data_IF_561005798162
#
_entry.id   IF_561005798162
#
_cell.length_a   1.000
_cell.length_b   1.000
_cell.length_c   1.000
_cell.angle_alpha   90.00
_cell.angle_beta   90.00
_cell.angle_gamma   90.00
#
_symmetry.space_group_name_H-M   'P 1'
#
loop_
_entity.id
_entity.type
_entity.pdbx_description
1 polymer ?
#
# COMPACT_ATOMS: atom_id res chain seq x y z
N UNK A 1 -59.48 -23.39 52.21
CA UNK A 1 -58.64 -23.93 52.12
C UNK A 1 -58.86 -25.28 51.02
N UNK A 2 -57.96 -25.77 50.25
CA UNK A 2 -57.78 -26.60 49.08
C UNK A 2 -59.18 -26.82 48.23
N UNK A 3 -58.42 -27.09 46.95
CA UNK A 3 -58.97 -27.48 46.02
C UNK A 3 -57.33 -27.92 45.29
N UNK A 4 -57.01 -28.67 44.44
CA UNK A 4 -58.09 -30.16 43.75
C UNK A 4 -57.69 -30.40 42.15
N UNK A 5 -58.39 -31.17 41.98
CA UNK A 5 -57.97 -32.09 40.38
C UNK A 5 -56.83 -32.67 39.74
N UNK A 6 -56.85 -34.08 39.48
CA UNK A 6 -56.50 -34.93 38.22
C UNK A 6 -55.57 -34.74 37.43
N UNK A 7 -55.28 -35.54 37.02
CA UNK A 7 -54.53 -36.09 35.85
C UNK A 7 -53.33 -36.30 35.32
N UNK A 8 -53.30 -36.93 34.75
CA UNK A 8 -53.65 -38.37 33.37
C UNK A 8 -52.85 -39.70 32.86
N UNK A 9 -53.31 -40.48 32.49
CA UNK A 9 -53.09 -41.78 31.54
C UNK A 9 -51.96 -41.83 30.82
N UNK A 10 -50.71 -42.78 29.77
CA UNK A 10 -51.51 -44.54 29.57
C UNK A 10 -50.30 -44.74 29.03
N UNK A 11 -50.31 -46.25 29.71
CA UNK A 11 -50.14 -47.48 29.13
C UNK A 11 -49.31 -48.02 27.83
N UNK A 12 -48.23 -48.97 28.05
CA UNK A 12 -47.47 -50.24 26.86
C UNK A 12 -47.12 -50.46 25.81
N UNK A 13 -46.01 -50.84 25.82
CA UNK A 13 -45.98 -52.21 24.99
C UNK A 13 -44.39 -52.06 25.01
N UNK A 14 -43.07 -53.63 24.97
CA UNK A 14 -43.73 -54.92 24.80
C UNK A 14 -43.58 -55.81 23.48
N UNK A 15 -42.84 -56.66 23.31
CA UNK A 15 -41.42 -57.17 23.75
C UNK A 15 -40.84 -58.11 22.23
N UNK A 16 -39.53 -58.30 22.82
CA UNK A 16 -39.20 -59.54 22.51
C UNK A 16 -37.85 -59.75 20.79
N UNK A 17 -37.05 -60.74 21.17
CA UNK A 17 -35.72 -61.31 20.00
C UNK A 17 -35.78 -61.87 19.54
N UNK A 18 -35.01 -61.87 18.12
CA UNK A 18 -33.62 -63.05 17.78
C UNK A 18 -33.29 -62.47 16.65
N UNK A 19 -31.51 -63.08 16.35
CA UNK A 19 -31.60 -64.20 15.19
C UNK A 19 -30.15 -63.34 14.63
N UNK A 20 -29.74 -63.53 14.71
CA UNK A 20 -28.12 -63.64 13.55
C UNK A 20 -28.09 -63.89 11.92
N UNK A 21 -28.01 -62.94 11.14
CA UNK A 21 -27.94 -63.28 9.60
C UNK A 21 -26.47 -62.85 9.26
N UNK A 22 -25.59 -63.20 8.09
CA UNK A 22 -24.67 -62.84 7.28
C UNK A 22 -24.80 -62.36 5.91
N UNK A 23 -24.05 -60.90 5.54
CA UNK A 23 -23.88 -60.66 3.74
C UNK A 23 -24.61 -59.75 3.45
N UNK A 24 -23.91 -58.45 3.09
CA UNK A 24 -23.98 -57.76 1.56
C UNK A 24 -25.40 -57.47 1.69
N UNK A 25 -25.53 -55.99 1.55
CA UNK A 25 -24.87 -55.31 0.75
C UNK A 25 -24.84 -53.57 1.35
N UNK A 26 -23.65 -53.02 1.25
CA UNK A 26 -23.32 -52.23 0.41
C UNK A 26 -23.75 -51.10 -0.41
N UNK A 27 -23.98 -49.59 0.30
CA UNK A 27 -23.79 -48.68 0.08
C UNK A 27 -23.71 -47.27 0.59
N UNK A 28 -22.67 -47.31 1.47
CA UNK A 28 -22.19 -46.10 2.24
C UNK A 28 -21.50 -45.15 1.15
N UNK A 29 -22.75 -43.84 0.89
CA UNK A 29 -21.88 -42.95 0.09
C UNK A 29 -20.75 -42.36 0.89
N UNK A 30 -19.67 -42.28 0.40
CA UNK A 30 -18.55 -41.94 0.98
C UNK A 30 -18.43 -40.98 0.49
N UNK A 31 -18.94 -39.30 0.84
CA UNK A 31 -18.64 -38.01 0.09
C UNK A 31 -17.54 -37.66 0.40
N UNK A 32 -16.41 -38.12 -0.39
CA UNK A 32 -15.59 -37.63 -0.88
C UNK A 32 -15.06 -36.27 -0.80
N UNK A 33 -14.66 -35.70 0.13
CA UNK A 33 -14.47 -34.06 0.22
C UNK A 33 -13.25 -33.44 -0.71
N UNK A 34 -13.81 -33.36 -2.20
CA UNK A 34 -12.46 -33.24 -3.12
C UNK A 34 -12.59 -32.29 -2.45
N UNK A 35 -11.64 -31.48 -1.72
CA UNK A 35 -11.31 -29.88 -1.15
C UNK A 35 -10.22 -30.37 -2.45
N UNK A 36 -10.30 -28.49 -3.33
CA UNK A 36 -9.49 -28.84 -4.67
C UNK A 36 -8.50 -27.84 -4.32
N UNK A 37 -7.53 -28.50 -3.53
CA UNK A 37 -5.80 -27.63 -3.31
C UNK A 37 -5.89 -27.80 -4.53
N UNK A 38 -5.74 -25.89 -4.55
CA UNK A 38 -5.84 -25.03 -5.70
C UNK A 38 -4.59 -24.84 -6.11
N UNK A 39 -4.28 -25.83 -6.82
CA UNK A 39 -2.29 -26.29 -6.92
C UNK A 39 -1.83 -24.85 -7.14
N UNK A 40 -0.70 -24.79 -6.46
CA UNK A 40 -0.02 -23.65 -6.45
C UNK A 40 1.01 -23.97 -6.74
N UNK A 41 0.92 -23.91 -8.28
CA UNK A 41 2.12 -23.93 -9.63
C UNK A 41 2.75 -22.68 -9.62
N UNK A 42 4.02 -22.63 -8.91
CA UNK A 42 5.26 -22.03 -8.99
C UNK A 42 5.99 -21.91 -10.19
N UNK A 43 6.23 -20.71 -10.21
CA UNK A 43 6.46 -20.12 -12.09
C UNK A 43 8.52 -19.46 -11.51
N UNK A 44 8.55 -19.28 -10.45
CA UNK A 44 9.88 -18.15 -9.84
C UNK A 44 9.81 -19.18 -8.52
N UNK A 45 11.23 -18.73 -8.20
CA UNK A 45 11.82 -19.48 -6.46
C UNK A 45 10.82 -18.96 -5.43
N UNK A 46 10.45 -17.84 -5.92
CA UNK A 46 10.00 -16.75 -5.14
C UNK A 46 8.57 -17.50 -4.82
N UNK A 47 7.59 -17.67 -6.20
CA UNK A 47 6.36 -18.40 -5.82
C UNK A 47 6.47 -19.79 -5.48
N UNK A 48 7.68 -20.80 -5.31
CA UNK A 48 7.77 -21.50 -4.57
C UNK A 48 7.50 -21.46 -2.91
N UNK A 49 8.07 -20.36 -2.81
CA UNK A 49 8.41 -20.16 -1.06
C UNK A 49 6.58 -19.17 -0.56
N UNK A 50 6.05 -18.40 -1.64
CA UNK A 50 4.53 -18.40 -1.33
C UNK A 50 4.10 -19.45 -1.37
N UNK A 51 4.15 -20.76 -2.48
CA UNK A 51 3.49 -21.53 -2.21
C UNK A 51 3.32 -22.49 -0.89
N UNK A 52 4.09 -22.89 -0.17
CA UNK A 52 5.08 -22.92 0.81
C UNK A 52 4.13 -22.62 2.05
N UNK A 53 4.50 -20.67 2.40
CA UNK A 53 3.59 -19.93 3.14
C UNK A 53 2.53 -19.12 2.97
N UNK A 54 1.38 -19.84 2.21
CA UNK A 54 0.31 -19.31 1.93
C UNK A 54 -1.02 -19.69 2.98
N UNK A 55 -0.60 -20.56 3.52
CA UNK A 55 -1.70 -21.40 3.87
C UNK A 55 -1.88 -20.93 5.41
N UNK A 56 -0.83 -20.16 6.16
CA UNK A 56 -1.50 -19.63 7.62
C UNK A 56 -1.15 -18.17 7.40
N UNK A 57 -1.07 -17.30 6.28
CA UNK A 57 -1.27 -15.92 6.54
C UNK A 57 -2.09 -15.52 5.46
N UNK A 58 -3.12 -14.65 6.13
CA UNK A 58 -4.22 -14.19 5.68
C UNK A 58 -4.08 -12.66 5.18
N UNK A 59 -2.79 -12.24 5.25
CA UNK A 59 -1.98 -11.19 5.09
C UNK A 59 -1.46 -11.31 3.75
N UNK A 60 -1.26 -12.27 3.18
CA UNK A 60 -0.62 -12.48 1.62
C UNK A 60 -1.81 -12.65 1.03
N UNK A 61 -1.18 -11.66 -0.45
CA UNK A 61 -2.41 -11.27 -1.45
C UNK A 61 -2.26 -12.47 -2.13
N UNK A 62 -3.15 -12.64 -3.25
CA UNK A 62 -3.29 -14.00 -3.93
C UNK A 62 -3.14 -14.26 -4.95
N UNK A 63 -2.28 -15.55 -5.31
CA UNK A 63 -1.32 -15.91 -6.09
C UNK A 63 -1.19 -14.96 -7.60
N UNK A 64 -2.87 -14.73 -7.79
CA UNK A 64 -2.33 -14.05 -9.50
C UNK A 64 -2.58 -12.16 -8.82
N UNK A 65 -2.14 -11.96 -8.16
CA UNK A 65 -2.27 -11.19 -7.38
C UNK A 65 -0.58 -10.63 -6.84
N UNK A 66 0.29 -11.63 -6.37
CA UNK A 66 1.13 -11.92 -6.53
C UNK A 66 2.37 -11.74 -7.29
N UNK A 67 1.84 -12.42 -8.38
CA UNK A 67 2.49 -12.57 -10.06
C UNK A 67 2.45 -11.01 -10.48
N UNK A 68 1.50 -10.37 -10.21
CA UNK A 68 1.81 -8.75 -10.88
C UNK A 68 2.72 -8.42 -10.20
N UNK A 69 3.39 -8.43 -8.86
CA UNK A 69 4.60 -7.39 -8.42
C UNK A 69 6.05 -8.05 -8.95
N UNK A 70 6.95 -7.20 -9.19
CA UNK A 70 8.12 -6.75 -9.01
C UNK A 70 8.72 -8.18 -8.77
N UNK A 71 10.15 -9.03 -8.68
CA UNK A 71 10.74 -9.45 -7.85
C UNK A 71 10.81 -9.20 -6.32
N UNK A 72 11.34 -8.07 -6.44
CA UNK A 72 11.70 -7.36 -5.32
C UNK A 72 10.49 -7.02 -4.43
N UNK A 73 9.23 -6.58 -4.85
CA UNK A 73 8.12 -6.45 -4.12
C UNK A 73 7.67 -7.99 -3.94
N UNK A 74 7.61 -9.51 -4.51
CA UNK A 74 7.62 -10.44 -4.24
C UNK A 74 8.08 -10.72 -2.46
N UNK A 75 9.39 -10.72 -3.00
CA UNK A 75 10.63 -10.80 -1.77
C UNK A 75 10.44 -10.33 -0.80
N UNK A 76 9.94 -8.81 -0.72
CA UNK A 76 9.44 -8.40 -0.03
C UNK A 76 8.07 -8.55 1.38
N UNK A 77 7.13 -8.96 0.33
CA UNK A 77 5.90 -9.49 0.80
C UNK A 77 6.03 -10.60 1.50
N UNK A 78 6.91 -11.74 1.34
CA UNK A 78 7.12 -12.89 1.57
C UNK A 78 8.24 -12.72 2.98
N UNK A 79 9.37 -11.75 2.96
CA UNK A 79 9.80 -11.42 4.13
C UNK A 79 9.64 -11.89 5.33
N UNK A 80 8.24 -11.57 5.90
CA UNK A 80 8.03 -12.13 7.30
C UNK A 80 7.60 -13.54 7.28
N UNK A 81 6.70 -13.67 6.59
CA UNK A 81 6.32 -15.31 6.58
C UNK A 81 7.21 -16.32 6.39
N UNK A 82 7.65 -16.44 5.64
CA UNK A 82 9.28 -17.22 5.26
C UNK A 82 10.36 -17.50 6.84
N UNK A 83 10.38 -16.46 7.19
CA UNK A 83 10.89 -16.29 8.34
C UNK A 83 10.79 -16.28 9.43
N UNK A 84 9.24 -16.68 10.12
CA UNK A 84 8.56 -17.13 10.80
C UNK A 84 8.42 -18.76 10.68
N UNK A 85 8.76 -19.22 9.32
CA UNK A 85 8.57 -20.66 9.05
C UNK A 85 10.62 -21.16 8.89
N UNK A 86 11.52 -20.31 9.00
CA UNK A 86 12.17 -20.60 8.65
C UNK A 86 13.52 -20.85 7.14
N UNK A 87 12.36 -20.21 6.24
CA UNK A 87 12.76 -20.56 5.46
C UNK A 87 13.33 -18.80 4.79
N UNK A 88 14.42 -19.24 4.28
CA UNK A 88 15.18 -18.62 3.68
C UNK A 88 14.71 -17.89 2.05
N UNK A 89 14.55 -16.67 1.83
CA UNK A 89 14.43 -15.74 0.55
C UNK A 89 15.46 -16.10 -0.54
N UNK A 90 15.33 -16.91 -1.86
CA UNK A 90 16.34 -16.78 -2.75
C UNK A 90 16.23 -14.83 -3.05
N UNK A 91 17.90 -14.99 -3.59
CA UNK A 91 18.00 -13.81 -3.61
C UNK A 91 18.27 -13.04 -5.54
N UNK A 92 18.32 -11.90 -5.42
CA UNK A 92 17.53 -11.69 -6.74
C UNK A 92 18.71 -11.32 -7.64
N UNK A 93 19.20 -12.18 -8.48
CA UNK A 93 19.66 -12.19 -9.43
C UNK A 93 20.05 -11.26 -10.25
N UNK A 94 20.60 -10.16 -9.86
CA UNK A 94 21.19 -9.45 -10.87
C UNK A 94 21.28 -9.45 -12.62
N UNK A 95 20.63 -9.59 -13.14
CA UNK A 95 20.55 -9.82 -14.54
C UNK A 95 21.22 -8.68 -15.33
N UNK A 96 22.34 -8.45 -15.08
CA UNK A 96 23.12 -7.60 -16.38
C UNK A 96 23.18 -8.27 -17.90
N UNK A 97 22.63 -8.13 -18.81
CA UNK A 97 23.25 -7.67 -19.89
C UNK A 97 21.86 -7.77 -21.16
N UNK A 98 22.34 -7.25 -22.37
CA UNK A 98 22.05 -6.25 -22.99
C UNK A 98 20.62 -6.14 -24.21
N UNK A 99 20.31 -5.63 -25.13
CA UNK A 99 19.52 -4.68 -26.22
C UNK A 99 19.74 -5.92 -27.23
N UNK A 100 18.69 -6.58 -27.52
CA UNK A 100 19.23 -7.63 -29.03
C UNK A 100 17.79 -8.66 -29.34
N UNK A 101 17.04 -8.09 -30.65
CA UNK A 101 16.06 -9.47 -31.12
C UNK A 101 15.05 -9.94 -30.80
N UNK A 102 13.89 -9.14 -31.51
CA UNK A 102 12.90 -9.84 -32.13
C UNK A 102 13.23 -11.31 -31.95
N UNK A 103 11.46 -12.17 -31.45
CA UNK A 103 10.86 -13.00 -32.19
C UNK A 103 9.46 -13.03 -32.43
N UNK A 104 9.01 -13.57 -33.31
CA UNK A 104 7.32 -12.93 -33.84
C UNK A 104 6.84 -13.76 -33.88
N UNK A 105 5.50 -14.25 -33.46
CA UNK A 105 4.11 -15.04 -33.50
C UNK A 105 4.17 -15.67 -32.09
N UNK A 106 3.26 -16.21 -31.93
CA UNK A 106 1.83 -16.00 -31.78
C UNK A 106 0.60 -15.76 -31.27
N UNK A 107 -0.07 -14.81 -31.60
CA UNK A 107 -1.54 -13.85 -30.69
C UNK A 107 -2.61 -14.48 -31.59
N UNK A 108 -3.58 -15.13 -30.57
CA UNK A 108 -4.98 -15.47 -30.94
C UNK A 108 -5.73 -14.21 -30.43
N UNK A 109 -5.88 -13.80 -32.00
CA UNK A 109 -7.11 -12.26 -31.78
C UNK A 109 -8.45 -12.65 -30.97
N UNK A 110 -8.42 -12.71 -29.91
CA UNK A 110 -10.05 -12.09 -29.14
C UNK A 110 -10.34 -10.52 -29.16
N UNK A 111 -11.22 -10.42 -30.28
CA UNK A 111 -12.18 -9.45 -29.54
C UNK A 111 -12.77 -9.70 -28.63
N UNK A 112 -13.01 -8.69 -27.19
CA UNK A 112 -14.04 -7.77 -27.00
C UNK A 112 -13.25 -6.83 -26.14
N UNK A 113 -14.41 -5.59 -25.96
CA UNK A 113 -13.29 -4.62 -24.64
C UNK A 113 -13.54 -5.05 -23.44
N UNK A 114 -12.64 -4.32 -23.18
CA UNK A 114 -12.24 -3.92 -21.30
C UNK A 114 -11.05 -2.70 -21.34
N UNK A 115 -12.06 -1.59 -21.11
CA UNK A 115 -11.07 -0.17 -21.16
C UNK A 115 -10.77 -0.44 -19.98
N UNK A 116 -9.58 -0.67 -19.16
CA UNK A 116 -8.52 -0.21 -18.67
C UNK A 116 -6.97 0.12 -19.43
N UNK A 117 -7.31 1.32 -20.17
CA UNK A 117 -6.15 1.68 -21.13
C UNK A 117 -5.24 2.67 -20.11
N UNK A 118 -3.79 1.70 -20.51
CA UNK A 118 -2.31 2.77 -19.83
C UNK A 118 -2.39 3.45 -18.72
N UNK A 119 -2.16 2.72 -17.50
CA UNK A 119 -2.00 3.83 -16.02
C UNK A 119 -0.94 4.62 -16.24
N UNK A 120 -0.89 5.59 -17.50
CA UNK A 120 0.00 6.59 -17.24
C UNK A 120 1.54 7.23 -16.62
N UNK A 121 2.45 6.70 -18.02
CA UNK A 121 3.69 7.15 -18.14
C UNK A 121 3.76 8.51 -18.61
N UNK A 122 2.53 9.72 -18.46
CA UNK A 122 2.48 10.91 -18.10
C UNK A 122 3.52 11.15 -16.95
N UNK A 123 4.38 12.56 -16.91
CA UNK A 123 4.38 13.19 -16.11
C UNK A 123 3.47 13.94 -15.29
N UNK A 124 3.39 13.71 -13.85
CA UNK A 124 2.98 14.46 -12.96
C UNK A 124 2.46 15.90 -13.22
N UNK A 125 1.47 16.37 -13.70
CA UNK A 125 1.04 17.38 -14.39
C UNK A 125 0.22 18.09 -13.09
N UNK A 126 0.89 19.22 -12.92
CA UNK A 126 0.12 20.43 -11.40
C UNK A 126 0.34 21.68 -11.51
N UNK A 127 -0.26 22.47 -11.60
CA UNK A 127 -0.67 23.98 -11.65
C UNK A 127 0.18 24.13 -12.72
N UNK A 128 -0.86 24.58 -13.87
CA UNK A 128 -0.71 24.95 -15.49
C UNK A 128 0.20 25.87 -15.75
N UNK A 129 0.41 26.18 -17.12
CA UNK A 129 1.47 27.26 -17.30
C UNK A 129 0.53 29.03 -16.90
N UNK A 130 1.93 28.74 -15.71
CA UNK A 130 1.42 30.04 -14.93
C UNK A 130 3.07 31.00 -14.76
N UNK A 131 3.77 31.04 -16.19
CA UNK A 131 4.79 32.29 -15.99
C UNK A 131 6.18 31.88 -15.28
N UNK A 132 6.25 30.43 -14.75
CA UNK A 132 7.49 30.08 -14.24
C UNK A 132 8.34 29.50 -13.90
N UNK A 133 8.75 28.82 -15.42
CA UNK A 133 9.50 28.16 -16.32
C UNK A 133 10.87 28.63 -17.08
N UNK A 134 11.15 29.20 -15.81
CA UNK A 134 12.88 30.02 -15.64
C UNK A 134 13.77 28.89 -15.41
N UNK A 135 14.39 28.23 -16.23
CA UNK A 135 15.75 27.17 -15.79
C UNK A 135 15.89 27.22 -13.84
N UNK A 136 15.50 26.41 -13.43
CA UNK A 136 15.68 26.00 -12.35
C UNK A 136 16.80 25.16 -12.12
N UNK A 137 17.81 25.64 -11.42
CA UNK A 137 18.73 24.54 -10.91
C UNK A 137 18.65 24.12 -9.59
N UNK A 138 19.10 22.79 -9.93
CA UNK A 138 19.44 21.85 -8.52
C UNK A 138 21.04 21.84 -8.14
N UNK A 139 21.08 22.81 -7.24
CA UNK A 139 22.52 23.19 -6.85
C UNK A 139 22.83 22.12 -5.42
N UNK A 140 22.40 21.20 -5.16
CA UNK A 140 22.35 20.21 -4.18
C UNK A 140 21.40 20.23 -3.18
N UNK A 141 21.78 21.25 -1.77
CA UNK A 141 20.56 20.92 -0.74
C UNK A 141 19.90 22.40 -1.18
N UNK A 142 20.24 23.14 -2.64
CA UNK A 142 19.59 24.24 -2.45
C UNK A 142 18.82 24.10 -3.97
N UNK A 143 17.73 24.87 -4.21
CA UNK A 143 17.18 25.13 -5.96
C UNK A 143 17.04 26.19 -6.05
N UNK A 144 18.03 26.74 -7.39
CA UNK A 144 17.77 28.18 -7.61
C UNK A 144 16.62 28.32 -8.95
N UNK A 145 15.11 29.27 -8.85
CA UNK A 145 14.79 29.47 -9.79
C UNK A 145 14.45 30.75 -10.06
N UNK A 146 15.24 31.36 -10.71
CA UNK A 146 15.21 33.05 -11.33
C UNK A 146 16.18 33.06 -9.51
N UNK A 147 14.89 34.43 -9.44
CA UNK A 147 15.35 34.94 -8.28
C UNK A 147 14.94 34.63 -6.67
N UNK A 148 14.41 33.29 -6.80
CA UNK A 148 13.90 32.31 -5.80
C UNK A 148 15.30 31.33 -5.12
N UNK A 149 15.13 31.27 -4.03
CA UNK A 149 16.10 30.17 -3.51
C UNK A 149 14.99 29.46 -2.67
N UNK A 150 15.22 27.98 -2.97
CA UNK A 150 14.32 26.93 -2.25
C UNK A 150 15.56 26.15 -1.41
N UNK A 151 15.89 25.58 -0.48
CA UNK A 151 16.41 24.83 0.49
C UNK A 151 15.50 23.79 1.24
N UNK A 152 16.42 22.63 0.97
CA UNK A 152 16.23 21.01 1.53
C UNK A 152 15.48 21.38 3.13
N UNK A 153 14.47 20.49 3.26
CA UNK A 153 13.59 20.54 4.43
C UNK A 153 14.03 19.34 5.20
N UNK A 154 14.91 19.77 6.09
CA UNK A 154 15.50 18.47 7.23
C UNK A 154 13.98 18.21 8.17
N UNK A 155 14.19 17.51 8.63
CA UNK A 155 13.63 17.14 10.28
C UNK A 155 13.73 18.01 10.86
N UNK A 156 12.47 18.51 11.79
CA UNK A 156 13.30 19.26 12.90
C UNK A 156 13.36 18.87 14.37
N UNK A 157 13.71 18.98 15.64
CA UNK A 157 13.53 18.58 16.67
C UNK A 157 12.32 19.78 17.55
N UNK A 158 12.03 18.55 18.51
CA UNK A 158 10.43 19.62 19.24
C UNK A 158 10.75 20.83 19.43
N UNK A 159 11.98 21.15 19.82
CA UNK A 159 12.62 22.81 20.35
C UNK A 159 11.94 23.60 19.26
N UNK A 160 12.15 22.93 18.04
CA UNK A 160 12.27 23.93 17.02
C UNK A 160 11.05 24.49 16.12
N UNK A 161 9.86 23.48 16.57
CA UNK A 161 8.36 23.80 15.67
C UNK A 161 7.99 24.48 16.33
N UNK A 162 6.89 25.05 15.47
CA UNK A 162 5.99 26.19 16.19
C UNK A 162 5.01 26.16 17.67
N UNK A 163 4.66 26.34 18.61
CA UNK A 163 3.38 26.16 19.32
C UNK A 163 2.75 25.54 18.71
N UNK A 164 1.88 24.91 19.22
CA UNK A 164 0.67 23.85 18.55
C UNK A 164 1.04 22.91 17.23
N UNK A 165 2.03 23.00 16.91
CA UNK A 165 2.12 21.76 15.39
C UNK A 165 2.15 20.50 16.23
N UNK A 166 2.23 20.19 17.00
CA UNK A 166 2.13 18.12 17.55
C UNK A 166 0.74 18.13 18.62
N UNK A 167 -0.49 19.13 18.54
CA UNK A 167 -1.29 19.51 19.41
C UNK A 167 -2.84 18.69 18.84
N UNK A 168 -3.85 19.11 19.68
CA UNK A 168 -5.12 18.36 19.18
C UNK A 168 -5.96 19.25 17.96
N UNK A 169 -5.35 20.19 17.88
CA UNK A 169 -5.61 21.03 16.95
C UNK A 169 -5.37 21.27 15.24
N UNK A 170 -3.82 21.23 15.12
CA UNK A 170 -2.96 20.25 14.05
C UNK A 170 -3.78 19.35 13.69
N UNK A 171 -4.50 19.99 12.39
CA UNK A 171 -4.61 18.32 11.31
C UNK A 171 -4.37 17.76 10.19
N UNK A 172 -4.12 16.90 9.72
CA UNK A 172 -3.89 16.64 7.87
C UNK A 172 -5.76 16.49 7.61
N UNK A 173 -6.55 17.46 6.88
CA UNK A 173 -7.44 17.09 6.40
C UNK A 173 -7.32 17.94 4.86
N UNK A 174 -8.38 16.96 3.67
CA UNK A 174 -7.91 17.42 2.23
C UNK A 174 -9.19 18.06 1.87
N UNK A 175 -9.17 18.28 0.80
CA UNK A 175 -10.06 19.48 0.06
C UNK A 175 -11.03 18.20 -0.79
N UNK A 176 -12.07 18.66 -0.81
CA UNK A 176 -13.38 17.87 -1.33
C UNK A 176 -12.74 17.73 -2.46
N UNK A 177 -13.11 16.61 -3.21
CA UNK A 177 -12.69 16.34 -4.85
C UNK A 177 -13.72 16.59 -5.40
N UNK A 178 -15.05 17.08 -5.19
CA UNK A 178 -16.47 17.39 -5.91
C UNK A 178 -16.14 18.54 -7.14
N UNK A 179 -15.86 18.14 -8.15
CA UNK A 179 -15.67 18.73 -9.72
C UNK A 179 -14.16 18.85 -9.96
N UNK A 180 -13.48 17.93 -9.22
CA UNK A 180 -11.96 17.63 -9.02
C UNK A 180 -12.09 16.60 -10.39
N UNK A 181 -10.93 16.73 -11.19
CA UNK A 181 -10.05 15.20 -11.82
C UNK A 181 -9.61 14.67 -11.21
N UNK A 182 -9.63 13.06 -11.05
CA UNK A 182 -8.37 11.84 -10.08
C UNK A 182 -6.86 12.63 -10.02
N UNK A 183 -6.73 13.47 -11.10
CA UNK A 183 -5.19 13.64 -11.22
C UNK A 183 -4.82 15.02 -10.83
N UNK A 184 -6.17 16.17 -10.80
CA UNK A 184 -6.07 17.25 -9.50
C UNK A 184 -6.92 17.19 -7.78
N UNK A 185 -6.81 16.04 -7.61
CA UNK A 185 -7.27 15.47 -6.75
C UNK A 185 -6.14 15.14 -5.61
N UNK A 186 -5.09 14.09 -6.57
CA UNK A 186 -4.27 13.34 -5.61
C UNK A 186 -3.01 14.40 -5.77
N UNK A 187 -3.29 15.41 -6.69
CA UNK A 187 -2.30 16.54 -6.88
C UNK A 187 -2.30 17.04 -5.40
N UNK A 188 -3.98 17.82 -5.17
CA UNK A 188 -4.09 18.70 -4.14
C UNK A 188 -3.72 18.07 -3.01
N UNK A 189 -4.15 16.93 -2.84
CA UNK A 189 -4.23 16.19 -1.61
C UNK A 189 -2.74 15.86 -0.76
N UNK A 190 -2.02 15.43 -2.11
CA UNK A 190 0.04 15.28 -2.13
C UNK A 190 0.27 16.91 -1.24
N UNK A 191 -0.41 17.60 -2.02
CA UNK A 191 0.31 19.14 -1.23
C UNK A 191 0.15 18.86 -0.02
N UNK A 192 -1.46 19.06 0.12
CA UNK A 192 -2.12 18.84 1.78
C UNK A 192 -0.89 17.70 2.66
N UNK A 193 -0.49 16.82 2.47
CA UNK A 193 0.10 15.75 2.93
C UNK A 193 1.54 16.28 3.34
N UNK A 194 2.43 17.24 2.21
CA UNK A 194 3.74 18.01 2.50
C UNK A 194 3.61 18.57 3.67
N UNK A 195 2.68 19.63 3.07
CA UNK A 195 2.55 20.92 3.83
C UNK A 195 1.95 20.43 5.82
N UNK A 196 1.48 19.12 6.03
CA UNK A 196 0.93 18.47 7.29
C UNK A 196 2.58 17.85 7.83
N UNK A 197 3.03 17.26 6.79
CA UNK A 197 4.08 17.20 7.53
C UNK A 197 5.47 17.83 7.85
N UNK A 198 5.74 18.80 7.03
CA UNK A 198 6.55 19.87 7.19
C UNK A 198 6.01 20.78 8.43
N UNK A 199 4.34 20.93 8.38
CA UNK A 199 4.03 21.67 10.05
C UNK A 199 4.55 20.77 11.18
N UNK A 200 4.87 19.45 11.29
CA UNK A 200 5.24 18.86 12.28
C UNK A 200 6.83 18.36 12.34
N UNK A 201 7.57 18.91 11.21
CA UNK A 201 8.85 19.08 11.55
C UNK A 201 9.34 17.72 10.55
N UNK A 202 8.33 17.02 9.56
CA UNK A 202 8.84 15.81 9.24
C UNK A 202 9.64 15.98 7.69
N UNK A 203 9.86 16.75 7.71
CA UNK A 203 10.39 17.23 6.08
C UNK A 203 11.11 16.07 5.38
N UNK A 204 12.46 15.56 5.82
CA UNK A 204 13.22 14.04 5.56
C UNK A 204 12.60 12.79 6.16
N UNK A 205 10.90 12.90 6.42
CA UNK A 205 10.16 11.66 6.48
C UNK A 205 8.76 11.49 5.89
N UNK A 206 8.78 12.36 4.19
CA UNK A 206 8.08 12.33 3.83
C UNK A 206 7.98 11.36 2.91
N UNK A 207 6.85 10.88 2.38
CA UNK A 207 6.57 9.56 1.42
C UNK A 207 6.86 10.49 -0.19
N UNK A 208 7.07 9.48 -1.26
CA UNK A 208 7.11 9.93 -2.48
C UNK A 208 5.50 10.46 -3.27
N UNK A 209 5.35 11.20 -4.16
CA UNK A 209 4.02 11.03 -5.35
C UNK A 209 3.59 9.72 -5.11
N UNK A 210 4.21 8.71 -5.67
CA UNK A 210 3.77 7.30 -5.76
C UNK A 210 3.53 6.72 -4.93
N UNK A 211 4.25 6.84 -4.06
CA UNK A 211 3.79 6.05 -2.34
C UNK A 211 2.41 6.51 -1.92
N UNK A 212 2.59 8.01 -1.80
CA UNK A 212 0.68 8.38 -1.79
C UNK A 212 -0.08 7.77 -2.43
N UNK A 213 -0.20 8.25 -3.34
CA UNK A 213 -1.49 7.65 -4.32
C UNK A 213 -1.65 6.07 -4.34
N UNK A 214 -0.50 5.30 -4.27
CA UNK A 214 -0.77 3.63 -4.02
C UNK A 214 -1.41 3.94 -2.40
N UNK A 215 -0.93 4.38 -1.57
CA UNK A 215 -1.58 4.22 0.05
C UNK A 215 -2.67 4.43 -0.16
N UNK A 216 -3.19 5.66 -0.77
CA UNK A 216 -4.75 6.29 -0.91
C UNK A 216 -5.81 4.62 -1.65
N UNK A 217 -5.11 4.41 -2.63
CA UNK A 217 -5.57 3.46 -3.56
C UNK A 217 -5.81 2.43 -2.73
N UNK A 218 -5.06 1.96 -2.15
CA UNK A 218 -5.02 0.63 -1.42
C UNK A 218 -5.72 0.72 -0.13
N UNK A 219 -6.17 1.32 0.22
CA UNK A 219 -7.05 2.16 1.79
C UNK A 219 -8.70 1.83 0.92
N UNK A 220 -8.83 2.72 -0.12
CA UNK A 220 -10.37 2.80 -1.32
C UNK A 220 -10.33 1.05 -1.78
N UNK A 221 -9.50 0.10 -2.02
CA UNK A 221 -9.37 -1.17 -2.15
C UNK A 221 -10.01 -1.81 -0.89
N UNK A 222 -9.27 -1.28 0.27
CA UNK A 222 -9.63 -1.99 1.24
C UNK A 222 -10.78 -1.97 1.82
N UNK A 223 -11.80 -1.04 1.29
CA UNK A 223 -12.85 -0.56 1.90
C UNK A 223 -12.99 0.62 2.59
N UNK A 224 -11.74 1.41 3.36
CA UNK A 224 -11.44 2.15 3.97
C UNK A 224 -11.75 3.36 3.61
N UNK A 225 -11.97 4.40 4.72
CA UNK A 225 -12.33 5.76 4.19
C UNK A 225 -10.66 6.35 4.19
N UNK A 226 -10.06 6.55 3.07
CA UNK A 226 -8.41 7.37 2.97
C UNK A 226 -8.46 8.38 3.61
N UNK A 227 -9.22 9.50 3.66
CA UNK A 227 -8.97 10.51 4.44
C UNK A 227 -8.59 10.35 5.70
N UNK A 228 -9.67 9.69 6.28
CA UNK A 228 -9.44 9.22 7.84
C UNK A 228 -8.89 8.05 7.85
N UNK A 229 -7.70 7.67 7.14
CA UNK A 229 -7.08 6.74 7.29
C UNK A 229 -5.37 7.59 7.32
N UNK A 230 -5.00 8.54 6.45
CA UNK A 230 -4.65 9.72 6.33
C UNK A 230 -4.34 10.79 7.53
N UNK A 231 -5.42 11.21 8.09
CA UNK A 231 -5.65 11.45 9.38
C UNK A 231 -5.21 11.01 10.69
N UNK A 232 -5.22 9.53 11.08
CA UNK A 232 -5.10 8.84 11.58
C UNK A 232 -3.65 8.56 11.80
N UNK A 233 -2.86 8.49 10.79
CA UNK A 233 -1.76 8.28 10.52
C UNK A 233 -0.84 9.52 10.72
N UNK A 234 -1.59 11.04 10.61
CA UNK A 234 -0.64 12.12 11.02
C UNK A 234 -0.66 12.24 12.63
N UNK A 235 -1.91 11.67 12.82
CA UNK A 235 -2.64 12.09 14.50
C UNK A 235 -0.84 10.43 14.89
N UNK A 236 -1.19 9.57 14.59
CA UNK A 236 0.11 8.90 15.16
C UNK A 236 1.60 9.84 14.94
N UNK A 237 1.61 9.82 13.66
CA UNK A 237 3.05 10.39 13.80
C UNK A 237 3.70 11.70 14.83
N UNK A 238 2.33 12.01 14.83
CA UNK A 238 2.60 13.61 16.14
C UNK A 238 2.72 13.11 17.52
N UNK A 239 1.95 11.77 17.46
CA UNK A 239 2.92 11.09 19.28
C UNK A 239 3.98 10.45 18.83
N UNK A 240 3.90 10.00 18.15
CA UNK A 240 5.91 9.25 17.92
C UNK A 240 6.52 10.70 17.71
N UNK A 241 6.45 11.65 17.18
CA UNK A 241 6.97 12.57 17.59
C UNK A 241 7.36 13.29 18.44
N UNK A 242 6.16 13.42 19.33
CA UNK A 242 6.25 14.25 20.80
C UNK A 242 7.31 13.16 21.55
N UNK A 243 6.96 12.03 21.77
CA UNK A 243 8.08 11.26 22.49
C UNK A 243 9.46 10.30 22.23
N UNK A 244 9.67 10.76 20.83
CA UNK A 244 10.55 9.89 19.87
C UNK A 244 11.42 11.00 19.17
N UNK A 245 13.39 10.95 19.46
CA UNK A 245 13.93 11.60 18.70
C UNK A 245 14.15 11.18 17.49
N UNK A 246 14.52 12.39 16.53
CA UNK A 246 14.84 11.39 15.17
C UNK A 246 16.07 12.44 14.73
N UNK A 247 16.56 11.75 13.55
CA UNK A 247 17.41 12.68 12.93
C UNK A 247 17.01 13.57 12.00
N UNK A 248 17.72 14.66 12.09
CA UNK A 248 17.11 15.25 10.80
C UNK A 248 17.29 15.17 9.47
N UNK A 249 18.19 14.39 9.15
CA UNK A 249 18.01 13.32 8.02
C UNK A 249 18.97 11.61 8.15
N UNK A 250 18.23 10.91 7.41
CA UNK A 250 18.37 9.37 7.63
C UNK A 250 19.83 9.13 6.66
N UNK A 251 20.29 9.44 5.56
CA UNK A 251 21.62 10.11 4.76
C UNK A 251 21.69 11.29 4.04
N UNK A 252 22.69 10.96 3.35
CA UNK A 252 23.47 12.18 2.64
C UNK A 252 23.05 12.12 1.22
N UNK A 253 22.43 11.31 0.82
CA UNK A 253 21.48 11.14 -0.86
C UNK A 253 20.59 12.42 -1.21
N UNK A 254 21.14 13.57 -3.05
CA UNK A 254 20.28 14.31 -3.25
C UNK A 254 20.07 13.49 -4.35
N UNK A 255 18.71 14.67 -4.90
CA UNK A 255 18.23 14.35 -6.14
C UNK A 255 19.45 14.89 -7.12
N UNK A 256 19.44 13.23 -8.20
CA UNK A 256 20.20 13.70 -9.03
C UNK A 256 20.13 14.77 -10.26
N UNK A 257 19.25 15.00 -10.18
CA UNK A 257 18.70 16.10 -11.58
C UNK A 257 17.54 16.30 -11.32
N UNK A 258 17.10 18.15 -11.83
CA UNK A 258 16.23 18.60 -11.55
C UNK A 258 15.32 17.95 -12.47
N UNK A 259 14.93 17.34 -13.21
CA UNK A 259 14.43 16.39 -14.20
C UNK A 259 13.33 15.30 -12.88
N UNK A 260 13.48 14.74 -11.77
CA UNK A 260 13.10 14.53 -10.55
C UNK A 260 12.29 15.63 -9.88
N UNK A 261 11.93 16.90 -10.01
CA UNK A 261 11.77 17.50 -9.64
C UNK A 261 10.21 18.72 -10.19
N UNK A 262 9.55 18.86 -9.02
CA UNK A 262 8.46 19.39 -9.79
C UNK A 262 7.77 20.60 -8.48
N UNK A 263 7.16 21.57 -8.64
CA UNK A 263 6.32 22.50 -8.16
C UNK A 263 5.03 21.65 -7.73
N UNK A 264 5.03 21.59 -6.10
CA UNK A 264 3.80 21.44 -5.78
C UNK A 264 2.88 22.76 -5.20
N UNK A 265 3.67 23.51 -4.65
CA UNK A 265 3.07 25.12 -4.52
C UNK A 265 4.11 26.04 -4.80
N UNK A 266 3.29 27.60 -4.69
CA UNK A 266 4.36 28.95 -4.71
C UNK A 266 6.03 28.79 -4.25
N UNK A 267 5.72 28.43 -2.80
CA UNK A 267 6.63 28.17 -1.89
C UNK A 267 7.09 26.68 -1.51
N UNK A 268 6.86 25.34 -2.59
CA UNK A 268 7.54 24.14 -2.20
C UNK A 268 7.80 23.61 -3.99
N UNK A 269 8.68 22.99 -3.56
CA UNK A 269 9.31 21.86 -4.74
C UNK A 269 9.75 20.93 -4.09
N UNK A 270 9.35 19.62 -5.04
CA UNK A 270 9.50 18.44 -4.34
C UNK A 270 10.01 17.43 -5.37
N UNK A 271 11.34 17.04 -5.45
CA UNK A 271 11.83 15.97 -5.87
C UNK A 271 11.89 14.55 -5.42
N UNK A 272 11.91 13.58 -6.00
CA UNK A 272 11.20 12.41 -6.10
C UNK A 272 11.59 11.27 -7.00
N UNK A 273 12.52 9.93 -6.54
CA UNK A 273 13.11 8.57 -7.14
C UNK A 273 12.36 7.69 -7.39
N UNK A 274 10.74 8.01 -6.81
CA UNK A 274 10.01 6.91 -6.49
C UNK A 274 9.99 6.34 -4.97
N UNK A 275 11.31 5.82 -4.89
CA UNK A 275 12.32 5.73 -3.33
C UNK A 275 12.24 6.41 -2.45
N UNK A 276 12.54 7.69 -2.62
CA UNK A 276 13.20 8.73 -1.75
C UNK A 276 12.06 10.10 -2.16
N UNK A 277 12.51 10.68 -1.37
CA UNK A 277 11.59 12.09 -1.86
C UNK A 277 11.98 13.27 -0.77
N UNK A 278 12.55 14.48 -1.53
CA UNK A 278 13.01 15.50 -1.03
C UNK A 278 12.40 17.10 -1.16
N UNK A 279 11.92 17.51 0.15
CA UNK A 279 10.89 18.53 -0.28
C UNK A 279 11.82 19.82 0.01
N UNK A 280 11.63 20.44 -0.85
CA UNK A 280 12.77 22.01 -0.58
C UNK A 280 11.32 23.12 -0.47
N UNK A 281 11.44 23.54 0.38
CA UNK A 281 10.73 25.23 0.78
C UNK A 281 11.55 26.63 0.54
N UNK A 282 10.81 27.71 0.27
CA UNK A 282 10.97 28.63 -0.56
C UNK A 282 11.69 29.68 0.70
N UNK A 283 13.20 29.98 0.45
CA UNK A 283 13.60 30.51 1.91
C UNK A 283 13.33 31.75 2.29
N UNK A 284 13.02 32.07 3.08
CA UNK A 284 12.62 33.31 3.81
C UNK A 284 14.10 34.06 4.19
#
# INVERSE_FOLDING_TARGET
MNKGSEGKRSVRLSIFHLGYSRYLFALVISLSMNHSVQACESRTELEAVYCQVRHDYRSLPSLGEFRRNSPVIQRLLLKRAAAQEGIELPDLAVTTEPVGRDLRASRPRLTNQSTVEKASERPFQLLGEAEGERECELAGELIFCGKKQFQLVENQLNRALKKGSLSSENRLKFASNSGQTDSQHWSNSYRAYIERMLSIGLGASTMSYTKFVYSWQQAEQQGLDAETRFSEMFDYLKRDKQNLSIKARYDTQLPANFGWCQSIAHHLIVCDNRERNWVYALRS
#
